data_IF_361664476491
#
_entry.id   IF_361664476491
#
_cell.length_a   1.000
_cell.length_b   1.000
_cell.length_c   1.000
_cell.angle_alpha   90.00
_cell.angle_beta   90.00
_cell.angle_gamma   90.00
#
_symmetry.space_group_name_H-M   'P 1'
#
loop_
_entity.id
_entity.type
_entity.pdbx_description
1 polymer ?
#
# COMPACT_ATOMS: atom_id res chain seq x y z
N UNK A 1 10.31 -11.23 -34.44
CA UNK A 1 9.47 -10.22 -33.00
C UNK A 1 10.32 -9.07 -33.04
N UNK A 2 9.77 -8.07 -32.97
CA UNK A 2 10.68 -6.38 -33.32
C UNK A 2 9.84 -6.21 -31.34
N UNK A 3 10.62 -5.56 -30.98
CA UNK A 3 10.44 -5.19 -29.04
C UNK A 3 9.59 -3.90 -29.75
N UNK A 4 10.24 -3.33 -30.04
CA UNK A 4 9.88 -1.78 -30.53
C UNK A 4 8.92 -1.66 -31.39
N UNK A 5 8.02 -2.89 -32.07
CA UNK A 5 6.85 -2.90 -32.39
C UNK A 5 5.88 -2.63 -31.74
N UNK A 6 5.87 -3.78 -30.43
CA UNK A 6 5.47 -4.22 -29.62
C UNK A 6 5.09 -2.75 -28.77
N UNK A 7 6.47 -2.51 -28.35
CA UNK A 7 6.13 -0.52 -27.13
C UNK A 7 4.80 0.15 -28.54
N UNK A 8 4.96 0.54 -29.53
CA UNK A 8 4.74 1.20 -30.65
C UNK A 8 3.00 0.63 -30.44
N UNK A 9 2.74 -0.73 -30.25
CA UNK A 9 1.31 -1.10 -30.61
C UNK A 9 0.99 -0.42 -28.96
N UNK A 10 1.97 -0.77 -28.24
CA UNK A 10 0.87 -0.37 -26.92
C UNK A 10 0.75 0.97 -26.61
N UNK A 11 1.44 1.70 -26.95
CA UNK A 11 1.62 3.21 -26.70
C UNK A 11 -0.11 3.68 -27.85
N UNK A 12 0.08 2.71 -29.14
CA UNK A 12 -1.25 3.13 -29.85
C UNK A 12 -2.33 2.86 -29.17
N UNK A 13 -2.43 1.29 -28.51
CA UNK A 13 -3.36 1.13 -27.05
C UNK A 13 -4.17 2.03 -26.61
N UNK A 14 -3.14 2.91 -25.83
CA UNK A 14 -3.44 3.55 -24.76
C UNK A 14 -3.56 4.68 -25.31
N UNK A 15 -3.19 5.37 -26.17
CA UNK A 15 -3.69 6.90 -26.94
C UNK A 15 -4.77 6.69 -28.05
N UNK A 16 -5.35 5.27 -28.48
CA UNK A 16 -6.53 5.25 -29.54
C UNK A 16 -6.45 6.09 -30.44
N UNK A 17 -5.91 6.68 -30.91
CA UNK A 17 -5.17 7.58 -31.93
C UNK A 17 -3.89 7.62 -32.91
N UNK A 18 -3.57 7.36 -33.80
CA UNK A 18 -2.50 6.76 -34.61
C UNK A 18 -1.66 8.10 -34.61
N UNK A 19 -2.11 9.46 -34.47
CA UNK A 19 -1.47 10.45 -34.54
C UNK A 19 -0.95 11.04 -33.34
N UNK A 20 -1.87 10.78 -31.76
CA UNK A 20 -1.46 11.26 -31.37
C UNK A 20 -0.10 10.54 -30.11
N UNK A 21 -0.48 9.03 -30.70
CA UNK A 21 0.50 8.22 -30.44
C UNK A 21 1.90 8.07 -31.26
N UNK A 22 1.84 8.97 -32.16
CA UNK A 22 3.25 9.17 -33.45
C UNK A 22 3.81 10.11 -32.60
N UNK A 23 3.39 11.07 -32.40
CA UNK A 23 3.60 12.03 -31.78
C UNK A 23 4.18 12.30 -30.62
N UNK A 24 3.97 11.35 -29.51
CA UNK A 24 4.20 10.65 -27.92
C UNK A 24 5.44 10.13 -28.48
N UNK A 25 5.70 9.19 -29.61
CA UNK A 25 6.65 8.47 -29.71
C UNK A 25 7.97 9.16 -30.45
N UNK A 26 7.36 10.19 -30.98
CA UNK A 26 8.47 11.73 -31.42
C UNK A 26 8.29 10.55 -32.80
N UNK A 27 7.54 9.98 -33.84
CA UNK A 27 7.70 9.88 -35.25
C UNK A 27 6.63 10.04 -36.59
N UNK A 28 6.53 9.98 -37.05
CA UNK A 28 5.45 10.33 -38.40
C UNK A 28 4.75 8.62 -38.28
N UNK A 29 2.93 9.43 -38.29
CA UNK A 29 1.92 8.59 -38.35
C UNK A 29 2.60 7.25 -39.29
N UNK A 30 3.06 7.66 -40.25
CA UNK A 30 3.27 6.61 -41.56
C UNK A 30 3.95 5.82 -40.76
N UNK A 31 5.08 6.17 -40.02
CA UNK A 31 6.00 5.22 -39.45
C UNK A 31 5.39 3.98 -38.60
N UNK A 32 4.83 4.73 -37.67
CA UNK A 32 4.23 3.88 -36.55
C UNK A 32 2.86 3.07 -37.40
N UNK A 33 2.11 3.48 -38.38
CA UNK A 33 1.40 2.65 -38.97
C UNK A 33 2.09 1.54 -39.78
N UNK A 34 3.13 2.04 -40.22
CA UNK A 34 3.76 0.58 -40.75
C UNK A 34 4.64 -0.10 -39.76
N UNK A 35 5.06 -0.08 -38.92
CA UNK A 35 5.31 -0.65 -37.40
C UNK A 35 3.87 -1.79 -37.35
N UNK A 36 3.21 -1.02 -36.61
CA UNK A 36 1.73 -1.90 -36.60
C UNK A 36 1.33 -3.05 -37.54
N UNK A 37 0.70 -2.82 -38.83
CA UNK A 37 0.94 -3.35 -39.82
C UNK A 37 1.82 -4.46 -40.03
N UNK A 38 3.27 -4.42 -39.74
CA UNK A 38 4.06 -5.39 -39.69
C UNK A 38 4.16 -6.31 -39.01
N UNK A 39 3.46 -5.77 -37.59
CA UNK A 39 3.15 -6.50 -36.54
C UNK A 39 2.10 -7.96 -36.99
N UNK A 40 1.18 -7.30 -37.45
CA UNK A 40 -0.29 -7.84 -37.75
C UNK A 40 0.43 -8.89 -38.99
N UNK A 41 0.68 -8.40 -39.92
CA UNK A 41 1.63 -9.66 -40.44
C UNK A 41 2.37 -10.86 -40.32
N UNK A 42 3.16 -9.95 -39.45
CA UNK A 42 4.28 -11.25 -38.77
C UNK A 42 3.35 -12.20 -37.92
N UNK A 43 2.45 -12.06 -36.67
CA UNK A 43 1.73 -13.23 -36.54
C UNK A 43 -0.16 -12.99 -36.86
N UNK A 44 -0.32 -13.04 -38.12
CA UNK A 44 -1.43 -13.18 -39.13
C UNK A 44 -2.26 -12.61 -39.07
N UNK A 45 -2.66 -11.70 -37.73
CA UNK A 45 -3.88 -11.04 -37.13
C UNK A 45 -3.61 -9.74 -37.59
N UNK A 46 -5.42 -9.16 -37.03
CA UNK A 46 -5.79 -7.49 -36.93
C UNK A 46 -5.50 -7.24 -35.42
N UNK A 47 -4.60 -6.13 -35.38
CA UNK A 47 -4.58 -5.70 -33.70
C UNK A 47 -5.79 -4.67 -33.67
N UNK A 48 -5.91 -3.82 -34.38
CA UNK A 48 -6.77 -2.40 -34.39
C UNK A 48 -8.05 -3.00 -35.50
N UNK A 49 -9.12 -2.41 -35.10
CA UNK A 49 -10.62 -1.96 -36.42
C UNK A 49 -10.25 -0.64 -36.68
N UNK A 50 -10.31 -0.11 -37.49
CA UNK A 50 -10.57 1.21 -38.03
C UNK A 50 -11.55 2.23 -37.89
N UNK A 51 -12.74 1.10 -37.87
CA UNK A 51 -13.98 1.35 -38.67
C UNK A 51 -15.35 0.82 -37.86
N UNK A 52 -16.14 1.46 -37.30
CA UNK A 52 -16.57 3.50 -37.32
C UNK A 52 -15.27 3.96 -36.11
N UNK A 53 -14.61 3.40 -35.76
CA UNK A 53 -13.81 4.35 -34.83
C UNK A 53 -12.55 3.03 -34.19
N UNK A 54 -11.50 4.11 -33.95
CA UNK A 54 -10.63 2.60 -33.57
C UNK A 54 -10.97 1.89 -32.50
N UNK A 55 -10.91 0.51 -32.08
CA UNK A 55 -10.93 -0.06 -31.28
C UNK A 55 -9.88 -1.32 -31.45
N UNK A 56 -9.47 -1.62 -30.13
CA UNK A 56 -8.68 -2.75 -30.29
C UNK A 56 -9.29 -4.19 -30.76
N UNK A 57 -8.96 -5.29 -31.47
CA UNK A 57 -9.87 -6.37 -32.02
C UNK A 57 -9.34 -7.45 -30.34
N UNK A 58 -9.81 -8.50 -30.20
CA UNK A 58 -9.53 -9.30 -29.59
C UNK A 58 -8.32 -9.98 -29.56
N UNK A 59 -7.89 -9.96 -30.56
CA UNK A 59 -6.16 -10.47 -30.47
C UNK A 59 -5.18 -8.74 -29.90
N UNK A 60 -5.86 -8.07 -30.30
CA UNK A 60 -5.39 -6.68 -29.75
C UNK A 60 -5.16 -6.32 -28.29
N UNK A 61 -6.43 -7.23 -27.40
CA UNK A 61 -6.59 -6.88 -26.20
C UNK A 61 -5.31 -7.91 -26.01
N UNK A 62 -5.60 -9.22 -26.48
CA UNK A 62 -4.79 -10.57 -26.19
C UNK A 62 -3.21 -9.54 -26.38
N UNK A 63 -2.79 -8.93 -26.98
CA UNK A 63 -1.18 -8.61 -27.65
C UNK A 63 -1.12 -7.11 -26.50
N UNK A 64 -1.90 -6.64 -25.79
CA UNK A 64 -1.99 -5.78 -24.78
C UNK A 64 -1.27 -6.54 -23.81
N UNK A 65 -2.02 -7.40 -23.03
CA UNK A 65 -1.65 -8.10 -21.90
C UNK A 65 -0.32 -9.31 -22.18
N UNK A 66 0.07 -9.86 -23.73
CA UNK A 66 1.25 -10.25 -23.41
C UNK A 66 2.18 -9.56 -23.62
N UNK A 67 2.07 -8.37 -24.35
CA UNK A 67 3.03 -6.89 -24.78
C UNK A 67 3.58 -6.53 -24.22
N UNK A 68 2.73 -6.62 -22.67
CA UNK A 68 3.36 -5.80 -21.28
C UNK A 68 4.48 -6.61 -20.78
N UNK A 69 4.18 -8.08 -21.06
CA UNK A 69 4.81 -9.10 -20.09
C UNK A 69 6.30 -9.13 -20.76
N UNK A 70 6.29 -9.46 -22.15
CA UNK A 70 7.24 -9.30 -22.98
C UNK A 70 8.36 -8.21 -22.84
N UNK A 71 7.85 -7.02 -22.61
CA UNK A 71 8.74 -5.40 -22.75
C UNK A 71 8.97 -5.47 -21.33
N UNK A 72 8.16 -5.90 -19.95
CA UNK A 72 8.59 -6.27 -18.78
C UNK A 72 9.89 -7.13 -18.64
N UNK A 73 9.34 -8.33 -19.64
CA UNK A 73 10.87 -9.33 -19.49
C UNK A 73 12.28 -8.75 -19.90
N UNK A 74 12.02 -8.00 -21.14
CA UNK A 74 13.38 -7.49 -21.47
C UNK A 74 13.54 -6.62 -20.68
N UNK A 75 13.18 -5.87 -20.19
CA UNK A 75 13.70 -4.82 -18.90
C UNK A 75 14.47 -5.78 -18.08
N UNK A 76 13.84 -6.66 -17.76
CA UNK A 76 14.67 -7.14 -16.56
C UNK A 76 15.30 -8.03 -16.82
N UNK A 77 16.06 -8.68 -18.32
CA UNK A 77 16.92 -9.28 -18.73
C UNK A 77 18.14 -8.29 -18.89
N UNK A 78 17.80 -6.67 -19.39
CA UNK A 78 18.70 -5.71 -19.00
C UNK A 78 19.52 -5.49 -17.63
N UNK A 79 18.35 -5.69 -16.71
CA UNK A 79 18.95 -5.17 -15.66
C UNK A 79 19.68 -6.87 -15.14
N UNK A 80 19.58 -7.70 -15.54
CA UNK A 80 20.11 -8.74 -14.83
C UNK A 80 21.69 -8.70 -15.72
N UNK A 81 21.40 -8.40 -16.46
CA UNK A 81 23.08 -8.05 -17.63
C UNK A 81 23.47 -6.86 -17.17
N UNK A 82 22.86 -6.19 -16.66
CA UNK A 82 24.33 -4.42 -16.08
C UNK A 82 24.30 -4.87 -14.45
N UNK A 83 23.57 -6.09 -13.93
CA UNK A 83 23.94 -6.75 -12.57
C UNK A 83 25.42 -7.71 -12.67
N UNK A 84 25.61 -8.32 -13.45
CA UNK A 84 26.59 -9.37 -13.87
C UNK A 84 27.88 -8.23 -14.51
N UNK A 85 27.96 -7.31 -15.40
CA UNK A 85 28.31 -6.65 -15.16
C UNK A 85 29.23 -5.39 -13.92
N UNK A 86 28.62 -4.78 -13.04
CA UNK A 86 28.81 -4.26 -12.05
C UNK A 86 28.35 -4.74 -10.85
N UNK A 87 29.23 -5.27 -9.66
CA UNK A 87 29.11 -5.84 -8.83
C UNK A 87 28.08 -4.88 -7.55
N UNK A 88 27.00 -5.66 -7.83
CA UNK A 88 25.91 -4.91 -6.64
C UNK A 88 25.69 -3.70 -6.80
N UNK A 89 25.18 -3.38 -8.13
CA UNK A 89 24.26 -1.98 -8.19
C UNK A 89 23.18 -1.88 -8.90
N UNK A 90 22.17 -1.59 -7.75
CA UNK A 90 20.56 -2.00 -8.47
C UNK A 90 20.15 -0.78 -7.59
N UNK A 91 18.52 -0.51 -8.16
CA UNK A 91 17.40 0.00 -7.76
C UNK A 91 16.51 -0.81 -6.76
N UNK A 92 15.90 -0.80 -5.77
CA UNK A 92 15.35 -1.44 -5.21
C UNK A 92 13.92 -0.47 -4.76
N UNK A 93 12.44 -1.08 -5.42
CA UNK A 93 11.47 -0.10 -5.48
C UNK A 93 10.84 -0.82 -4.33
N UNK A 94 10.77 -0.14 -3.64
CA UNK A 94 9.76 -0.72 -2.21
C UNK A 94 8.26 0.44 -1.42
N UNK A 95 7.41 -0.24 -2.13
CA UNK A 95 5.89 -0.06 -1.65
C UNK A 95 5.08 -0.20 -0.23
N UNK A 96 5.27 1.04 0.62
CA UNK A 96 5.36 1.30 1.60
C UNK A 96 4.63 2.12 2.24
N UNK A 97 3.68 2.57 3.27
CA UNK A 97 2.62 3.00 3.93
C UNK A 97 3.54 4.52 4.32
N UNK A 98 3.42 5.69 3.83
CA UNK A 98 3.74 6.50 5.21
C UNK A 98 4.07 6.80 6.25
N UNK A 99 3.52 6.06 6.90
CA UNK A 99 3.35 6.14 8.84
C UNK A 99 4.54 4.71 8.65
N UNK A 100 4.16 3.68 8.39
CA UNK A 100 5.31 2.50 8.37
C UNK A 100 6.65 2.65 7.65
N UNK A 101 7.03 3.43 6.66
CA UNK A 101 7.94 4.03 6.11
C UNK A 101 8.96 5.25 7.41
N UNK A 102 8.20 5.98 7.79
CA UNK A 102 8.70 6.79 9.08
C UNK A 102 9.32 6.24 10.06
N UNK A 103 8.49 5.03 10.37
CA UNK A 103 8.43 4.45 11.58
C UNK A 103 9.82 2.81 11.52
N UNK A 104 9.61 2.49 10.24
CA UNK A 104 10.54 1.15 10.02
C UNK A 104 11.84 1.13 9.42
N UNK A 105 11.52 2.48 8.30
CA UNK A 105 12.62 2.55 6.94
C UNK A 105 14.31 3.00 8.02
N UNK A 106 14.38 3.91 9.03
CA UNK A 106 15.37 3.90 9.15
C UNK A 106 15.94 3.34 9.67
N UNK A 107 15.33 1.86 10.63
CA UNK A 107 16.49 1.18 11.18
C UNK A 107 16.77 0.40 10.06
N UNK A 108 15.76 0.06 9.11
CA UNK A 108 15.98 -0.77 7.94
C UNK A 108 17.34 -0.58 7.14
N UNK A 109 17.46 0.77 6.71
CA UNK A 109 18.20 1.46 6.40
C UNK A 109 19.78 1.14 6.92
N UNK A 110 19.68 1.65 8.23
CA UNK A 110 20.69 1.71 9.24
C UNK A 110 21.77 -0.19 9.23
N UNK A 111 20.52 -1.03 8.88
CA UNK A 111 21.38 -3.00 8.67
C UNK A 111 21.34 -2.53 7.35
N UNK A 112 20.24 -2.30 6.17
CA UNK A 112 21.10 -2.60 4.83
C UNK A 112 22.14 -2.09 4.54
N UNK A 113 22.30 -0.83 4.56
CA UNK A 113 22.95 0.05 3.63
C UNK A 113 24.37 -0.40 4.06
N UNK A 114 25.45 -0.60 5.03
CA UNK A 114 26.23 -1.08 5.48
C UNK A 114 27.05 -2.28 4.67
N UNK A 115 25.94 -3.64 4.46
CA UNK A 115 25.93 -4.77 3.61
C UNK A 115 25.97 -4.40 2.08
N UNK A 116 25.50 -3.41 1.56
CA UNK A 116 24.38 -3.35 0.06
C UNK A 116 24.83 -1.84 -0.31
N UNK A 117 26.08 -0.75 -0.13
CA UNK A 117 26.01 0.66 -0.44
C UNK A 117 26.11 1.17 -1.66
N UNK A 118 26.02 0.04 -2.33
CA UNK A 118 25.76 0.21 -4.43
C UNK A 118 24.29 -0.24 -4.52
N UNK A 119 23.56 -0.29 -3.72
CA UNK A 119 21.95 -0.42 -4.13
C UNK A 119 21.12 0.83 -3.59
N UNK A 120 20.55 1.60 -4.57
CA UNK A 120 19.42 2.30 -3.90
C UNK A 120 18.35 2.01 -3.52
N UNK A 121 18.04 2.58 -2.72
CA UNK A 121 16.15 2.15 -2.31
C UNK A 121 15.47 3.23 -2.60
N UNK A 122 14.30 3.11 -3.66
CA UNK A 122 13.26 4.65 -3.61
C UNK A 122 12.01 3.56 -2.70
N UNK A 123 11.54 4.35 -1.82
CA UNK A 123 10.69 4.22 -1.87
C UNK A 123 9.29 4.90 -2.38
N UNK A 124 8.15 3.90 -2.52
CA UNK A 124 6.87 4.82 -2.99
C UNK A 124 5.62 4.38 -2.00
N UNK A 125 5.36 5.67 -1.45
CA UNK A 125 4.07 5.91 -1.01
C UNK A 125 3.16 4.98 -0.79
N UNK A 126 2.21 4.97 -0.41
CA UNK A 126 0.59 4.34 -1.14
C UNK A 126 -0.46 3.80 -0.02
N UNK A 127 -1.70 3.64 -0.62
CA UNK A 127 -2.02 2.83 0.29
C UNK A 127 -2.08 1.28 0.14
N UNK A 128 -2.81 0.32 0.71
CA UNK A 128 -2.70 -1.13 0.41
C UNK A 128 -3.24 -1.56 -1.09
N UNK A 129 -3.88 -0.54 -1.30
CA UNK A 129 -5.09 -1.04 -2.89
C UNK A 129 -3.97 -0.72 -3.81
N UNK A 130 -3.30 0.93 -4.04
CA UNK A 130 -2.33 1.29 -4.85
C UNK A 130 -1.54 0.58 -5.13
N UNK A 131 -0.31 0.21 -3.83
CA UNK A 131 0.48 -0.18 -3.54
C UNK A 131 0.57 -2.05 -4.37
N UNK A 132 -0.41 -2.81 -3.96
CA UNK A 132 -0.67 -4.13 -4.62
C UNK A 132 -0.88 -4.06 -6.20
N UNK A 133 -1.83 -3.08 -6.83
CA UNK A 133 -1.31 -2.88 -7.97
C UNK A 133 -0.19 -2.47 -8.72
N UNK A 134 0.54 -1.92 -7.86
CA UNK A 134 1.97 -1.49 -8.76
C UNK A 134 3.18 -2.43 -8.49
N UNK A 135 2.55 -3.56 -7.62
CA UNK A 135 3.21 -4.20 -7.14
C UNK A 135 3.35 -5.88 -8.45
N UNK A 136 1.31 -5.56 -8.70
CA UNK A 136 1.35 -6.57 -9.58
C UNK A 136 1.82 -5.94 -11.40
N UNK A 137 1.95 -4.82 -11.33
CA UNK A 137 2.34 -4.53 -12.41
C UNK A 137 3.65 -4.35 -12.46
N UNK A 138 4.26 -4.73 -12.06
CA UNK A 138 5.93 -5.11 -11.52
C UNK A 138 6.19 -3.48 -11.68
N UNK A 139 5.93 -2.54 -11.27
CA UNK A 139 6.40 -1.70 -10.96
C UNK A 139 7.22 -0.68 -9.25
N UNK A 140 6.69 -2.06 -8.61
CA UNK A 140 7.76 -2.36 -7.32
C UNK A 140 8.60 -3.42 -7.51
N UNK A 141 9.25 -3.77 -6.83
CA UNK A 141 9.89 -5.29 -6.36
C UNK A 141 9.68 -5.75 -5.21
N UNK A 142 9.13 -4.92 -4.05
CA UNK A 142 8.68 -4.95 -2.55
C UNK A 142 7.37 -4.77 -2.01
N UNK A 143 6.56 -4.77 -1.65
CA UNK A 143 5.68 -4.49 -1.01
C UNK A 143 5.43 -4.87 0.50
N UNK A 144 5.66 -3.62 1.25
CA UNK A 144 5.28 -3.95 2.79
C UNK A 144 4.00 -3.77 3.29
N UNK A 145 2.61 -4.12 3.71
CA UNK A 145 2.26 -4.23 3.70
C UNK A 145 0.93 -4.90 4.68
N UNK A 146 -0.40 -4.50 4.91
CA UNK A 146 -1.33 -5.45 6.19
C UNK A 146 -2.18 -6.07 5.28
N UNK A 147 -2.77 -7.38 5.70
CA UNK A 147 -3.78 -7.81 4.89
C UNK A 147 -3.68 -8.27 3.39
N UNK A 148 -2.40 -8.53 3.09
CA UNK A 148 -2.16 -8.22 1.36
C UNK A 148 -2.52 -9.61 1.13
N UNK A 149 -3.43 -9.31 -0.44
CA UNK A 149 -4.33 -10.67 -0.84
C UNK A 149 -3.37 -11.90 -1.19
N UNK A 150 -3.64 -12.80 -1.28
CA UNK A 150 -3.33 -14.27 -1.80
C UNK A 150 -2.71 -13.83 -3.07
N UNK A 151 -1.72 -14.60 -4.00
CA UNK A 151 -2.25 -14.13 -5.57
C UNK A 151 -0.84 -15.67 -5.65
N UNK A 152 -1.41 -16.63 -6.68
CA UNK A 152 -0.94 -17.36 -7.45
C UNK A 152 1.10 -17.09 -7.39
N UNK A 153 0.84 -15.76 -8.38
CA UNK A 153 2.60 -15.19 -8.79
C UNK A 153 3.15 -14.42 -7.58
N UNK A 154 2.72 -14.56 -6.36
CA UNK A 154 2.90 -13.54 -5.10
C UNK A 154 3.39 -14.93 -3.92
N UNK A 155 4.52 -13.54 -3.49
CA UNK A 155 5.37 -14.59 -2.15
C UNK A 155 5.10 -13.76 -1.31
N UNK A 156 4.63 -14.28 0.20
CA UNK A 156 4.46 -12.94 1.22
C UNK A 156 5.30 -13.93 2.16
N UNK A 157 6.07 -13.11 3.16
CA UNK A 157 6.41 -13.17 4.14
C UNK A 157 5.80 -12.31 5.53
N UNK A 158 5.43 -13.55 5.97
CA UNK A 158 4.41 -12.69 7.33
C UNK A 158 5.54 -12.23 8.55
N UNK A 159 5.64 -10.88 9.01
CA UNK A 159 6.11 -10.06 10.03
C UNK A 159 6.08 -10.01 11.57
N UNK A 160 4.75 -9.93 11.13
CA UNK A 160 3.89 -9.22 12.73
C UNK A 160 2.30 -9.65 12.47
N UNK A 161 2.09 -9.94 13.51
CA UNK A 161 -0.10 -9.95 13.98
C UNK A 161 0.06 -8.26 14.49
N UNK A 162 -0.97 -7.32 14.05
CA UNK A 162 -1.46 -6.67 14.64
C UNK A 162 -2.68 -6.32 14.93
N UNK A 163 -2.96 -6.32 16.28
CA UNK A 163 -4.48 -5.68 16.48
C UNK A 163 -4.70 -4.26 16.65
N UNK A 164 -5.44 -3.77 16.64
CA UNK A 164 -6.71 -2.49 16.90
C UNK A 164 -6.11 -1.81 18.47
N UNK A 165 -6.07 -0.77 18.55
CA UNK A 165 -6.10 -0.16 20.06
C UNK A 165 -6.66 0.92 19.76
N UNK A 166 -7.31 1.14 21.16
CA UNK A 166 -7.76 2.43 21.85
C UNK A 166 -6.98 3.49 22.33
N UNK A 167 -6.95 4.81 22.45
CA UNK A 167 -5.87 5.80 22.89
C UNK A 167 -6.71 6.70 23.44
N UNK A 168 -6.45 7.05 24.57
CA UNK A 168 -7.05 8.13 25.81
C UNK A 168 -6.50 8.52 26.50
N UNK A 169 -6.97 10.10 26.93
CA UNK A 169 -5.96 10.74 27.99
C UNK A 169 -6.67 10.71 29.77
N UNK A 170 -6.30 10.27 30.70
CA UNK A 170 -7.31 9.97 32.15
C UNK A 170 -8.50 11.02 32.18
N UNK A 171 -8.15 12.16 31.45
CA UNK A 171 -8.98 13.17 31.69
C UNK A 171 -9.84 13.45 30.98
N UNK A 172 -9.75 12.61 29.82
CA UNK A 172 -11.48 12.35 28.40
C UNK A 172 -11.96 11.12 29.71
N UNK A 173 -11.47 10.27 30.21
CA UNK A 173 -12.00 9.36 31.19
C UNK A 173 -12.46 9.62 31.88
N UNK A 174 -11.96 10.44 33.09
CA UNK A 174 -12.97 11.16 34.29
C UNK A 174 -14.08 11.87 33.89
N UNK A 175 -13.73 13.23 32.88
CA UNK A 175 -14.63 13.76 32.37
C UNK A 175 -16.19 13.00 31.75
N UNK A 176 -15.87 11.99 30.89
CA UNK A 176 -17.36 11.28 30.65
C UNK A 176 -17.49 10.11 31.58
N UNK A 177 -16.70 9.00 32.14
CA UNK A 177 -17.13 8.83 33.91
C UNK A 177 -16.80 9.13 35.40
N UNK A 178 -17.20 10.07 35.65
CA UNK A 178 -16.39 10.56 37.04
C UNK A 178 -16.31 9.61 38.01
N UNK A 179 -17.61 9.01 38.02
CA UNK A 179 -17.73 7.94 39.21
C UNK A 179 -17.12 6.10 38.67
N UNK A 180 -16.49 5.84 37.84
CA UNK A 180 -16.14 4.69 37.20
C UNK A 180 -14.82 4.56 36.29
N UNK A 181 -14.40 5.07 36.45
CA UNK A 181 -12.79 5.95 35.23
C UNK A 181 -12.37 4.60 36.27
N UNK A 182 -11.77 4.49 37.20
CA UNK A 182 -10.66 3.83 37.85
C UNK A 182 -10.96 2.61 37.63
N UNK A 183 -12.39 1.88 37.92
CA UNK A 183 -12.65 0.82 37.66
C UNK A 183 -12.79 -0.08 35.86
N UNK A 184 -13.20 0.96 35.49
CA UNK A 184 -12.68 0.88 33.66
C UNK A 184 -11.55 0.84 33.49
N UNK A 185 -10.70 1.69 33.92
CA UNK A 185 -9.11 1.68 33.77
C UNK A 185 -8.26 0.56 34.28
N UNK A 186 -9.03 -0.29 35.67
CA UNK A 186 -8.24 -1.11 36.18
C UNK A 186 -8.83 -2.31 34.88
N UNK A 187 -10.06 -2.39 34.40
CA UNK A 187 -10.28 -3.74 33.71
C UNK A 187 -9.77 -3.69 32.40
N UNK A 188 -9.66 -2.25 31.68
CA UNK A 188 -8.87 -2.58 30.55
C UNK A 188 -7.62 -2.61 31.12
N UNK A 189 -6.69 -2.74 31.17
CA UNK A 189 -5.40 -3.20 31.73
C UNK A 189 -5.42 -4.77 32.21
N UNK A 190 -6.54 -5.07 32.53
CA UNK A 190 -6.31 -6.48 32.56
C UNK A 190 -6.61 -7.63 31.79
N UNK A 191 -8.17 -7.01 30.60
CA UNK A 191 -8.52 -7.63 29.49
C UNK A 191 -8.44 -6.78 27.98
N UNK A 192 -8.09 -5.41 27.77
CA UNK A 192 -8.45 -4.55 26.84
C UNK A 192 -9.56 -3.99 27.44
N UNK A 193 -9.77 -2.86 25.80
CA UNK A 193 -10.87 -2.10 26.05
C UNK A 193 -12.32 -3.00 25.40
N UNK A 194 -13.11 -3.02 26.40
CA UNK A 194 -14.59 -3.65 26.10
C UNK A 194 -15.36 -2.13 25.50
N UNK A 195 -15.57 -2.17 23.91
CA UNK A 195 -15.53 -0.93 23.33
C UNK A 195 -17.27 -0.36 23.89
N UNK A 196 -18.09 -1.12 23.68
CA UNK A 196 -19.39 -0.75 24.69
C UNK A 196 -19.30 0.14 25.51
N UNK A 197 -18.46 -0.41 26.78
CA UNK A 197 -18.49 0.27 28.03
C UNK A 197 -17.61 1.86 27.74
N UNK A 198 -17.39 2.20 26.64
CA UNK A 198 -16.80 3.74 26.46
C UNK A 198 -17.65 4.12 25.15
N UNK A 199 -18.59 3.70 24.07
CA UNK A 199 -18.94 3.94 23.07
C UNK A 199 -19.43 5.30 23.20
N UNK A 200 -19.97 6.09 24.45
CA UNK A 200 -20.06 7.21 24.48
C UNK A 200 -18.97 7.98 24.81
N UNK A 201 -17.84 7.96 24.69
CA UNK A 201 -16.86 8.85 24.04
C UNK A 201 -16.69 9.74 23.05
N UNK A 202 -16.40 10.77 22.50
CA UNK A 202 -15.89 11.25 21.35
C UNK A 202 -14.98 10.59 20.65
N UNK A 203 -14.85 9.77 19.45
CA UNK A 203 -13.93 9.12 18.78
C UNK A 203 -13.09 9.82 17.89
N UNK A 204 -11.98 9.79 17.46
CA UNK A 204 -11.13 10.14 16.35
C UNK A 204 -10.47 8.52 15.70
N UNK A 205 -10.76 8.63 14.18
CA UNK A 205 -9.90 7.52 13.98
C UNK A 205 -9.45 7.98 12.12
N UNK A 206 -8.99 7.32 11.34
CA UNK A 206 -8.88 7.20 9.87
C UNK A 206 -10.32 7.54 8.74
N UNK A 207 -10.22 8.13 7.68
CA UNK A 207 -10.64 8.15 7.07
C UNK A 207 -11.70 7.14 6.41
N UNK A 208 -12.57 7.17 5.53
CA UNK A 208 -13.16 5.75 4.79
C UNK A 208 -11.92 5.75 3.52
N UNK A 209 -11.85 4.61 2.70
CA UNK A 209 -11.00 4.14 1.94
C UNK A 209 -9.21 3.53 2.71
N UNK A 210 -9.41 3.91 3.80
CA UNK A 210 -7.91 2.70 4.61
C UNK A 210 -8.78 1.78 4.87
N UNK A 211 -7.90 0.83 5.01
CA UNK A 211 -7.74 -0.72 5.30
C UNK A 211 -7.93 -0.40 6.77
N UNK A 212 -7.40 0.21 7.72
CA UNK A 212 -7.59 -0.02 9.21
C UNK A 212 -9.02 0.64 9.70
N UNK A 213 -9.77 1.33 8.47
CA UNK A 213 -11.13 2.38 8.76
C UNK A 213 -12.29 1.09 8.04
N UNK A 214 -11.50 0.03 7.37
CA UNK A 214 -13.00 -1.38 7.02
C UNK A 214 -12.69 -2.27 7.92
N UNK A 215 -11.34 -2.39 8.80
CA UNK A 215 -11.53 -3.73 9.81
C UNK A 215 -11.81 -2.87 10.65
N UNK A 216 -12.34 -1.05 11.27
CA UNK A 216 -13.11 -1.10 12.30
C UNK A 216 -14.82 -0.97 12.07
N UNK A 217 -15.02 -0.61 10.51
CA UNK A 217 -16.66 -0.72 10.06
C UNK A 217 -16.86 -2.18 10.45
N UNK A 218 -16.09 -3.47 10.10
CA UNK A 218 -16.52 -4.63 10.54
C UNK A 218 -16.42 -4.72 12.30
N UNK A 219 -15.58 -4.33 12.68
CA UNK A 219 -15.89 -4.52 14.14
C UNK A 219 -16.89 -3.60 15.16
N UNK A 220 -17.25 -2.51 14.26
CA UNK A 220 -18.65 -1.77 14.84
C UNK A 220 -19.67 -2.15 14.31
N UNK A 221 -19.71 -3.37 13.28
CA UNK A 221 -20.85 -4.30 13.00
C UNK A 221 -21.38 -5.48 14.30
N UNK A 222 -20.24 -5.24 14.65
CA UNK A 222 -20.93 -6.08 16.11
C UNK A 222 -21.17 -5.51 17.79
N UNK A 223 -21.34 -4.20 17.65
CA UNK A 223 -21.10 -3.10 18.54
C UNK A 223 -21.70 -2.20 18.41
N UNK A 224 -21.81 -1.21 19.43
CA UNK A 224 -22.53 0.33 19.21
C UNK A 224 -21.67 0.99 18.76
N UNK A 225 -21.81 1.43 17.55
CA UNK A 225 -21.32 2.78 16.33
C UNK A 225 -20.79 4.04 17.59
N UNK A 226 -19.33 4.31 17.18
CA UNK A 226 -18.41 5.14 17.82
C UNK A 226 -19.17 6.51 17.25
N UNK A 227 -19.34 7.33 18.22
CA UNK A 227 -19.45 8.81 18.13
C UNK A 227 -18.70 9.50 17.54
N UNK A 228 -17.91 9.45 16.14
CA UNK A 228 -17.00 9.81 15.76
C UNK A 228 -16.81 11.37 15.21
N UNK A 229 -16.03 11.79 15.65
CA UNK A 229 -15.98 13.59 16.00
C UNK A 229 -14.80 14.07 15.35
N UNK A 230 -13.76 13.15 14.74
CA UNK A 230 -12.50 13.57 14.00
C UNK A 230 -12.14 12.29 13.17
N UNK A 231 -12.24 12.55 11.74
CA UNK A 231 -11.49 11.61 10.46
C UNK A 231 -10.05 12.24 9.67
N UNK A 232 -9.19 12.11 10.01
CA UNK A 232 -8.15 12.06 9.54
C UNK A 232 -7.35 11.19 8.68
N UNK A 233 -6.50 11.15 7.06
CA UNK A 233 -5.52 10.09 6.81
C UNK A 233 -4.03 10.15 7.37
N UNK A 234 -4.27 11.30 8.57
CA UNK A 234 -2.70 11.03 9.38
C UNK A 234 -3.30 10.32 10.79
N UNK A 235 -2.95 9.04 11.15
CA UNK A 235 -3.01 8.30 12.46
C UNK A 235 -2.25 9.66 13.55
N UNK A 236 -1.12 10.03 13.29
CA UNK A 236 -0.89 11.13 14.08
C UNK A 236 -1.24 12.19 15.06
N UNK A 237 -2.11 12.85 13.94
CA UNK A 237 -3.19 13.77 14.37
C UNK A 237 -4.47 13.79 15.28
N UNK A 238 -4.32 12.32 14.80
CA UNK A 238 -6.18 11.45 15.35
C UNK A 238 -5.18 11.18 16.83
N UNK A 239 -3.94 10.87 17.38
CA UNK A 239 -2.77 10.69 18.49
C UNK A 239 -3.11 11.84 19.16
N UNK A 240 -2.10 12.81 18.40
CA UNK A 240 -2.60 14.38 18.85
C UNK A 240 -3.64 14.34 20.16
N UNK A 241 -4.57 13.97 19.13
CA UNK A 241 -6.42 14.87 19.83
C UNK A 241 -6.61 13.86 21.14
N UNK A 242 -5.87 12.50 20.71
CA UNK A 242 -6.31 11.38 21.96
C UNK A 242 -5.47 12.10 23.01
N UNK A 243 -4.39 12.21 22.83
CA UNK A 243 -3.36 12.72 23.80
C UNK A 243 -4.07 13.76 25.20
N UNK A 244 -4.23 15.34 23.93
CA UNK A 244 -5.08 16.47 24.63
C UNK A 244 -5.86 16.12 25.35
N UNK A 245 -6.60 14.71 25.24
CA UNK A 245 -8.33 14.63 26.12
C UNK A 245 -9.34 15.05 25.40
N UNK A 246 -9.38 15.66 23.82
CA UNK A 246 -10.18 15.89 22.98
C UNK A 246 -11.20 14.75 22.35
N UNK A 247 -10.80 13.39 22.45
CA UNK A 247 -11.62 12.31 22.00
C UNK A 247 -10.38 11.19 22.90
N UNK A 248 -11.03 10.04 22.00
CA UNK A 248 -10.22 8.64 22.08
C UNK A 248 -9.71 8.71 20.60
N UNK A 249 -8.69 7.66 20.76
CA UNK A 249 -8.42 7.56 19.28
C UNK A 249 -8.22 6.10 18.77
N UNK A 250 -8.72 5.39 17.85
CA UNK A 250 -9.00 4.30 17.60
C UNK A 250 -7.92 3.99 16.59
N UNK A 251 -6.50 3.40 16.41
CA UNK A 251 -5.51 3.58 15.73
C UNK A 251 -5.00 2.27 15.72
N UNK A 252 -4.14 2.39 14.39
CA UNK A 252 -2.86 1.10 14.20
C UNK A 252 -2.13 0.91 15.44
N UNK A 253 -0.88 -0.59 15.67
CA UNK A 253 -0.17 -0.23 16.98
C UNK A 253 1.39 0.61 16.52
N UNK A 254 1.22 0.93 15.24
CA UNK A 254 2.63 1.10 14.24
C UNK A 254 2.25 2.81 15.02
N UNK A 255 1.88 3.65 14.99
CA UNK A 255 1.69 4.96 15.29
C UNK A 255 2.56 5.20 16.83
N UNK A 256 2.08 3.71 17.96
CA UNK A 256 2.74 4.20 19.20
C UNK A 256 4.30 4.03 19.11
N UNK A 257 5.14 3.06 17.89
CA UNK A 257 6.35 3.19 17.91
C UNK A 257 6.90 4.81 17.47
N UNK A 258 6.16 5.45 17.17
CA UNK A 258 6.73 6.64 16.25
C UNK A 258 6.64 7.63 17.50
N UNK A 259 5.51 7.54 18.36
CA UNK A 259 5.34 8.77 19.76
C UNK A 259 5.72 7.94 21.05
N UNK A 260 6.72 6.91 21.07
CA UNK A 260 7.00 5.82 21.87
C UNK A 260 7.65 6.78 23.47
N UNK A 261 8.91 7.66 23.01
CA UNK A 261 9.72 8.52 24.06
C UNK A 261 8.54 9.09 24.63
N UNK A 262 8.12 10.01 23.55
CA UNK A 262 6.60 10.60 24.30
C UNK A 262 5.56 10.17 25.00
N UNK A 263 4.92 8.83 24.81
CA UNK A 263 4.31 8.22 25.16
C UNK A 263 4.35 7.73 26.63
N UNK A 264 6.39 7.71 26.98
CA UNK A 264 7.01 6.76 28.01
C UNK A 264 6.60 8.33 29.12
N UNK A 265 6.66 9.27 28.88
CA UNK A 265 6.45 11.00 29.19
C UNK A 265 5.15 11.06 29.77
N UNK A 266 4.23 10.72 29.75
CA UNK A 266 3.12 11.13 29.69
C UNK A 266 2.81 10.27 30.78
N UNK A 267 3.40 8.71 31.11
CA UNK A 267 3.07 7.92 32.48
C UNK A 267 1.65 7.34 32.48
N UNK A 268 1.16 7.95 33.64
CA UNK A 268 -0.37 7.34 33.69
C UNK A 268 -1.00 8.32 33.52
N UNK A 269 -0.98 9.08 32.63
CA UNK A 269 -2.22 10.58 32.16
C UNK A 269 -2.49 10.21 30.66
N UNK A 270 -2.11 9.11 29.87
CA UNK A 270 -2.77 8.28 28.60
C UNK A 270 -2.10 7.05 28.75
N UNK A 271 -3.10 6.94 27.98
CA UNK A 271 -3.44 4.80 28.02
C UNK A 271 -3.77 4.53 26.65
N UNK A 272 -2.91 3.86 26.35
CA UNK A 272 -3.18 2.91 25.47
C UNK A 272 -3.58 1.24 25.57
N UNK A 273 -4.68 0.58 24.96
CA UNK A 273 -4.99 -0.59 25.37
C UNK A 273 -5.79 -1.35 23.83
N UNK A 274 -4.92 -2.72 23.90
CA UNK A 274 -5.58 -3.24 22.65
C UNK A 274 -7.38 -3.36 22.64
N UNK A 275 -8.38 -3.58 21.68
CA UNK A 275 -9.62 -3.64 21.31
C UNK A 275 -9.80 -4.87 21.74
N UNK A 276 -11.03 -5.30 22.94
CA UNK A 276 -11.22 -6.57 22.89
C UNK A 276 -12.48 -6.81 22.55
N UNK A 277 -12.27 -8.04 21.70
CA UNK A 277 -13.95 -8.51 20.41
C UNK A 277 -12.56 -9.35 19.69
N UNK A 278 -14.26 -9.62 18.51
CA UNK A 278 -14.16 -10.57 17.27
C UNK A 278 -13.45 -9.52 16.69
N UNK A 279 -12.12 -8.95 16.66
CA UNK A 279 -11.35 -7.90 15.86
C UNK A 279 -10.90 -9.13 15.06
N UNK A 280 -10.48 -9.12 13.95
CA UNK A 280 -9.70 -9.95 13.14
C UNK A 280 -8.28 -9.72 12.92
N UNK A 281 -7.23 -10.19 13.65
CA UNK A 281 -6.07 -10.20 13.55
C UNK A 281 -5.73 -9.71 11.88
N UNK A 282 -5.17 -8.45 12.05
CA UNK A 282 -3.84 -7.83 10.62
C UNK A 282 -2.70 -8.66 10.85
N UNK A 283 -3.00 -9.44 9.55
CA UNK A 283 -1.32 -9.85 9.68
C UNK A 283 -0.08 -8.87 8.54
N UNK A 284 0.99 -8.27 9.01
CA UNK A 284 1.53 -7.43 8.39
C UNK A 284 2.84 -8.50 7.98
N UNK A 285 2.55 -7.80 6.53
CA UNK A 285 3.75 -8.84 6.13
C UNK A 285 4.60 -7.80 4.67
N UNK A 286 5.74 -8.82 4.01
CA UNK A 286 5.97 -8.83 2.89
C UNK A 286 5.71 -9.34 1.68
N UNK A 287 5.88 -9.10 0.53
CA UNK A 287 5.24 -9.31 -0.66
C UNK A 287 6.32 -8.99 -1.58
N UNK A 288 6.44 -10.01 -2.44
CA UNK A 288 7.12 -10.04 -3.69
C UNK A 288 6.78 -11.02 -4.85
N UNK A 289 6.70 -10.80 -6.37
CA UNK A 289 6.47 -10.87 -7.42
C UNK A 289 7.32 -12.41 -7.41
N UNK A 290 6.82 -13.95 -7.57
CA UNK A 290 7.69 -15.27 -7.60
C UNK A 290 8.75 -15.48 -8.53
N UNK A 291 7.98 -14.73 -9.77
CA UNK A 291 8.61 -14.60 -11.11
C UNK A 291 9.20 -13.63 -11.92
N UNK A 292 10.08 -12.62 -10.30
CA UNK A 292 11.08 -11.62 -10.44
C UNK A 292 12.08 -11.93 -9.86
N UNK A 293 13.30 -12.32 -10.02
CA UNK A 293 14.40 -11.94 -9.14
C UNK A 293 14.50 -10.81 -8.47
N UNK A 294 14.62 -10.96 -7.22
CA UNK A 294 14.72 -9.22 -6.75
C UNK A 294 16.63 -9.27 -6.80
N UNK A 295 17.05 -7.83 -6.90
CA UNK A 295 18.74 -7.61 -7.26
C UNK A 295 19.17 -7.85 -5.96
#
# INVERSE_FOLDING_TARGET
MNLKSIEYFLITAEEMNFTRAAERLYISQQALSSHIKRLEEEYSVRLFERKPALHLTLEGEQMVFYGKQILDSEKKMLAAFSDISTSCRGALKVGISRLRSNVFFPDMWRYYHPSHPNISIELVDGNSTSLDELLQAGKLDLYLGVNIPASPNRQRIKLAREVMYCCFSQKLLARYYPDSWQTLLADFQREGVDFDRIAGLPFGTVRQGNKLRDELETFFAHYRKPKLVFESDQQGLVYQLAKNGEGAGLLSPVIFYQYREEIQKLGKEFFIFPLRGNMQESIFSLAYRKDYPLP
#
